data_IF_695589968358
#
_entry.id   IF_695589968358
#
_cell.length_a   1.000
_cell.length_b   1.000
_cell.length_c   1.000
_cell.angle_alpha   90.00
_cell.angle_beta   90.00
_cell.angle_gamma   90.00
#
_symmetry.space_group_name_H-M   'P 1'
#
loop_
_entity.id
_entity.type
_entity.pdbx_description
1 polymer ?
#
# COMPACT_ATOMS: atom_id res chain seq x y z
N UNK A 1 -24.99 -14.95 -0.57
CA UNK A 1 -25.13 -14.48 0.26
C UNK A 1 -25.10 -14.65 1.87
N UNK A 2 -24.79 -13.41 2.34
CA UNK A 2 -24.70 -13.07 3.74
C UNK A 2 -26.01 -13.13 4.38
N UNK A 3 -26.57 -13.62 5.46
CA UNK A 3 -27.92 -13.79 6.15
C UNK A 3 -28.08 -12.73 6.92
N UNK A 4 -26.67 -12.46 7.34
CA UNK A 4 -27.29 -11.66 8.55
C UNK A 4 -26.38 -9.98 8.03
N UNK A 5 -26.58 -8.76 9.08
CA UNK A 5 -26.60 -7.21 8.69
C UNK A 5 -25.47 -6.97 9.58
N UNK A 6 -24.60 -6.21 9.27
CA UNK A 6 -23.85 -5.54 9.73
C UNK A 6 -23.77 -3.62 10.09
N UNK A 7 -23.09 -3.52 10.68
CA UNK A 7 -23.15 -2.31 12.07
C UNK A 7 -21.83 -1.50 12.09
N UNK A 8 -21.02 -0.38 11.35
CA UNK A 8 -20.47 -0.02 12.17
C UNK A 8 -20.37 1.58 12.30
N UNK A 9 -19.76 2.25 12.45
CA UNK A 9 -19.44 3.57 12.29
C UNK A 9 -18.08 3.61 10.70
N UNK A 10 -18.67 4.35 10.04
CA UNK A 10 -18.14 4.33 8.97
C UNK A 10 -17.16 6.13 8.64
N UNK A 11 -16.94 6.75 9.85
CA UNK A 11 -15.87 8.10 10.06
C UNK A 11 -15.35 7.66 10.95
N UNK A 12 -13.69 8.02 10.84
CA UNK A 12 -12.89 8.15 11.57
C UNK A 12 -13.26 8.00 13.71
N UNK A 13 -12.97 7.25 14.10
CA UNK A 13 -13.22 7.37 15.58
C UNK A 13 -12.72 9.17 16.10
N UNK A 14 -13.51 9.78 17.13
CA UNK A 14 -12.75 10.95 17.43
C UNK A 14 -14.09 11.94 17.56
N UNK A 15 -13.70 13.53 17.86
CA UNK A 15 -14.61 14.64 18.03
C UNK A 15 -14.85 14.79 16.65
N UNK A 16 -15.66 15.36 15.85
CA UNK A 16 -16.46 15.57 14.53
C UNK A 16 -17.38 16.20 14.36
N UNK A 17 -17.61 17.19 13.42
CA UNK A 17 -19.07 18.01 13.12
C UNK A 17 -20.04 17.01 12.76
N UNK A 18 -19.50 15.82 11.66
CA UNK A 18 -20.84 14.61 11.66
C UNK A 18 -20.02 13.55 11.72
N UNK A 19 -20.78 12.67 12.06
CA UNK A 19 -20.41 11.08 12.64
C UNK A 19 -21.31 10.19 11.58
N UNK A 20 -20.76 9.21 11.09
CA UNK A 20 -21.94 8.43 9.83
C UNK A 20 -21.89 6.77 10.62
N UNK A 21 -23.14 6.35 10.77
CA UNK A 21 -23.11 4.92 10.55
C UNK A 21 -23.92 4.36 9.66
N UNK A 22 -23.18 2.96 9.00
CA UNK A 22 -23.50 2.32 8.12
C UNK A 22 -24.10 1.18 8.74
N UNK A 23 -25.15 0.65 7.68
CA UNK A 23 -25.72 -0.43 8.02
C UNK A 23 -25.78 -1.46 6.69
N UNK A 24 -25.29 -2.49 6.40
CA UNK A 24 -25.29 -3.16 5.69
C UNK A 24 -26.06 -4.92 5.71
N UNK A 25 -26.85 -4.99 4.57
CA UNK A 25 -27.56 -6.20 5.26
C UNK A 25 -28.97 -6.53 4.77
N UNK A 26 -29.59 -7.72 5.03
CA UNK A 26 -31.13 -7.83 4.60
C UNK A 26 -32.35 -6.78 5.68
N UNK A 27 -31.56 -6.75 6.77
CA UNK A 27 -32.04 -5.56 7.55
C UNK A 27 -31.91 -4.12 7.93
N UNK A 28 -30.99 -3.75 6.73
CA UNK A 28 -31.44 -2.66 6.83
C UNK A 28 -32.15 -1.16 6.42
N UNK A 29 -33.49 -1.65 6.02
CA UNK A 29 -35.01 -0.85 6.39
C UNK A 29 -35.40 -1.18 7.20
N UNK A 30 -35.43 -2.19 7.96
CA UNK A 30 -36.01 -2.44 9.53
C UNK A 30 -35.16 -1.78 10.64
N UNK A 31 -34.17 -1.42 10.36
CA UNK A 31 -32.99 -0.71 10.99
C UNK A 31 -33.80 0.93 10.89
N UNK A 32 -33.61 1.01 9.63
CA UNK A 32 -34.39 2.38 9.13
C UNK A 32 -35.52 2.94 10.09
N UNK A 33 -36.45 1.78 10.10
CA UNK A 33 -37.71 2.38 10.26
C UNK A 33 -37.71 2.17 12.02
N UNK A 34 -37.04 1.33 12.46
CA UNK A 34 -36.90 1.56 13.97
C UNK A 34 -36.18 2.89 14.59
N UNK A 35 -34.94 2.94 13.84
CA UNK A 35 -34.45 4.48 14.14
C UNK A 35 -34.58 6.16 13.64
N UNK A 36 -36.06 5.86 12.63
CA UNK A 36 -35.97 6.70 12.12
C UNK A 36 -37.88 7.12 12.45
N UNK A 37 -38.75 6.41 12.98
CA UNK A 37 -39.91 5.90 12.92
C UNK A 37 -40.75 6.11 10.98
N UNK A 38 -39.65 5.84 9.67
CA UNK A 38 -40.26 5.97 9.15
C UNK A 38 -39.50 5.04 7.90
N UNK A 39 -40.30 4.60 6.86
CA UNK A 39 -39.73 4.20 5.65
C UNK A 39 -39.26 5.59 4.90
N UNK A 40 -37.84 5.27 4.92
CA UNK A 40 -36.83 5.88 3.60
C UNK A 40 -37.21 5.73 2.15
N UNK A 41 -37.50 7.31 1.63
CA UNK A 41 -37.09 6.80 0.17
C UNK A 41 -35.96 6.76 -0.06
N UNK A 42 -35.79 5.74 -1.35
CA UNK A 42 -34.80 4.98 -2.01
C UNK A 42 -33.86 6.42 -2.76
N UNK A 43 -32.53 6.54 -1.55
CA UNK A 43 -31.57 7.36 -2.31
C UNK A 43 -31.99 9.08 -2.46
N UNK A 44 -32.80 9.21 -0.92
CA UNK A 44 -33.48 10.65 -1.16
C UNK A 44 -32.92 11.11 0.50
N UNK A 45 -31.62 12.06 0.66
CA UNK A 45 -31.85 12.61 1.81
C UNK A 45 -32.65 13.27 2.85
N UNK A 46 -33.07 12.28 3.83
CA UNK A 46 -34.03 13.12 4.65
C UNK A 46 -33.17 13.62 6.22
N UNK A 47 -33.97 14.59 6.41
CA UNK A 47 -33.33 15.06 7.87
C UNK A 47 -34.52 14.52 8.88
N UNK A 48 -34.04 14.01 9.82
CA UNK A 48 -35.24 12.85 10.70
C UNK A 48 -34.09 12.97 12.14
N UNK A 49 -35.16 13.12 13.22
CA UNK A 49 -34.76 12.37 14.55
C UNK A 49 -34.18 11.25 14.51
N UNK A 50 -33.48 10.71 15.26
CA UNK A 50 -32.66 9.41 15.19
C UNK A 50 -33.17 8.94 16.66
N UNK A 51 -33.72 7.90 16.75
CA UNK A 51 -34.58 7.50 18.25
C UNK A 51 -33.91 6.08 18.66
N UNK A 52 -33.76 5.56 19.86
CA UNK A 52 -33.37 4.52 20.09
C UNK A 52 -34.90 3.90 20.48
N UNK A 53 -34.50 2.23 21.31
CA UNK A 53 -35.48 1.31 20.65
C UNK A 53 -36.80 1.54 22.03
N UNK A 54 -36.21 2.48 22.51
CA UNK A 54 -37.44 3.21 23.43
C UNK A 54 -38.12 4.07 23.14
N UNK A 55 -37.89 4.73 21.72
CA UNK A 55 -38.53 5.79 21.58
C UNK A 55 -38.02 7.14 22.13
N UNK A 56 -36.85 7.20 23.10
CA UNK A 56 -36.37 8.51 23.33
C UNK A 56 -34.81 9.15 22.00
N UNK A 57 -35.06 10.12 22.03
CA UNK A 57 -34.50 10.67 20.84
C UNK A 57 -32.88 10.42 21.33
N UNK A 58 -32.06 10.36 20.49
CA UNK A 58 -30.62 10.50 20.42
C UNK A 58 -30.10 11.56 20.07
N UNK A 59 -29.98 11.89 18.69
CA UNK A 59 -29.79 12.81 17.39
C UNK A 59 -30.65 13.25 16.49
N UNK A 60 -30.39 14.43 15.58
CA UNK A 60 -30.78 14.53 14.54
C UNK A 60 -30.26 14.66 13.37
N UNK A 61 -30.21 14.13 12.68
CA UNK A 61 -29.22 14.33 11.06
C UNK A 61 -29.81 13.96 9.98
N UNK A 62 -29.12 13.39 8.52
CA UNK A 62 -29.50 12.65 7.36
C UNK A 62 -29.54 11.51 7.62
N UNK A 63 -30.52 10.66 6.82
CA UNK A 63 -30.86 8.98 7.14
C UNK A 63 -30.81 9.05 5.46
N UNK A 64 -30.09 7.81 5.26
CA UNK A 64 -30.00 7.67 3.30
C UNK A 64 -30.08 5.88 3.20
N UNK A 65 -30.71 5.82 2.45
CA UNK A 65 -31.16 3.99 2.11
C UNK A 65 -31.03 3.66 0.52
N UNK A 66 -29.94 2.85 0.52
CA UNK A 66 -29.97 2.51 -0.86
C UNK A 66 -30.23 0.93 -0.92
N UNK A 67 -31.31 0.69 -1.85
CA UNK A 67 -31.33 -0.68 -2.08
C UNK A 67 -30.86 -1.69 -2.66
N UNK A 68 -30.42 -2.49 -2.65
CA UNK A 68 -29.55 -3.81 -3.42
C UNK A 68 -30.32 -3.49 -4.77
N UNK A 69 -29.43 -3.84 -6.34
CA UNK A 69 -27.83 -4.25 -5.67
C UNK A 69 -27.23 -3.08 -5.89
N UNK A 70 -27.89 -1.51 -6.20
CA UNK A 70 -27.30 -0.32 -6.10
C UNK A 70 -26.54 0.50 -4.77
N UNK A 71 -26.11 -0.63 -4.16
CA UNK A 71 -25.08 0.06 -3.13
C UNK A 71 -23.54 -0.14 -3.37
N UNK A 72 -23.24 0.41 -1.91
CA UNK A 72 -21.54 0.15 -1.79
C UNK A 72 -21.10 -1.47 -2.07
N UNK A 73 -21.61 -2.16 -1.12
CA UNK A 73 -21.56 -3.62 -0.88
C UNK A 73 -22.83 -4.29 -1.98
N UNK A 74 -23.31 -3.71 -2.61
CA UNK A 74 -24.13 -4.52 -3.60
C UNK A 74 -25.51 -5.28 -2.87
N UNK A 75 -25.87 -5.03 -1.14
CA UNK A 75 -26.73 -5.39 -0.42
C UNK A 75 -27.78 -3.83 -0.30
N UNK A 76 -28.83 -4.05 0.64
CA UNK A 76 -29.73 -3.06 1.39
C UNK A 76 -28.60 -2.15 2.20
N UNK A 77 -28.38 -0.95 2.43
CA UNK A 77 -27.09 0.23 2.46
C UNK A 77 -28.18 0.92 3.24
N UNK A 78 -27.94 0.99 4.64
CA UNK A 78 -28.51 2.42 5.09
C UNK A 78 -27.28 3.42 6.29
N UNK A 79 -27.61 4.57 5.50
CA UNK A 79 -26.24 5.63 6.08
C UNK A 79 -26.88 6.61 7.56
N UNK A 80 -26.73 6.70 8.33
CA UNK A 80 -27.37 7.69 9.40
C UNK A 80 -26.00 8.56 9.75
N UNK A 81 -26.02 9.90 9.11
CA UNK A 81 -25.39 10.64 9.36
C UNK A 81 -25.71 11.54 10.59
N UNK A 82 -25.30 11.14 11.42
CA UNK A 82 -25.68 12.61 12.81
C UNK A 82 -24.47 13.25 13.22
N UNK A 83 -24.42 13.97 14.37
CA UNK A 83 -23.24 14.04 15.33
C UNK A 83 -22.37 13.58 15.48
N UNK A 84 -20.98 13.68 14.79
CA UNK A 84 -19.49 13.31 15.40
C UNK A 84 -18.99 12.90 16.90
N UNK A 85 -19.63 12.52 17.69
CA UNK A 85 -19.57 12.41 19.02
C UNK A 85 -20.00 11.42 19.32
N UNK A 86 -18.52 10.86 20.18
CA UNK A 86 -18.14 9.29 20.58
C UNK A 86 -19.44 8.44 21.30
N UNK A 87 -19.86 9.69 21.72
CA UNK A 87 -21.26 9.02 22.83
C UNK A 87 -22.75 8.62 21.93
N UNK A 88 -22.55 9.81 21.31
CA UNK A 88 -23.77 9.85 20.27
C UNK A 88 -23.98 8.37 18.93
N UNK A 89 -22.60 8.40 19.04
CA UNK A 89 -22.38 7.30 17.65
C UNK A 89 -22.35 5.90 18.70
N UNK A 90 -22.06 5.66 19.76
CA UNK A 90 -22.07 4.81 20.73
C UNK A 90 -23.76 4.50 20.83
N UNK A 91 -24.27 5.24 21.16
CA UNK A 91 -25.79 4.71 22.02
C UNK A 91 -26.65 4.64 20.52
N UNK A 92 -26.29 5.04 19.03
CA UNK A 92 -27.14 5.04 17.97
C UNK A 92 -26.35 3.42 17.82
N UNK A 93 -25.30 3.22 17.94
CA UNK A 93 -24.80 1.70 17.27
C UNK A 93 -25.69 0.73 18.34
N UNK A 94 -25.70 0.76 19.60
CA UNK A 94 -25.98 0.02 20.62
C UNK A 94 -27.65 0.00 20.31
N UNK A 95 -28.47 1.11 19.73
CA UNK A 95 -29.73 0.84 19.91
C UNK A 95 -29.92 -0.06 18.75
N UNK A 96 -29.09 0.22 17.55
CA UNK A 96 -29.22 -0.83 16.24
C UNK A 96 -28.75 -2.02 16.79
N UNK A 97 -27.82 -2.50 17.01
CA UNK A 97 -27.84 -3.81 17.82
C UNK A 97 -28.76 -4.34 18.81
N UNK A 98 -29.99 -3.94 19.41
CA UNK A 98 -31.02 -4.45 20.25
C UNK A 98 -32.05 -5.21 19.14
N UNK A 99 -31.61 -5.21 17.68
CA UNK A 99 -32.47 -5.81 16.50
C UNK A 99 -31.14 -6.98 16.33
N UNK A 100 -32.57 -7.69 16.47
CA UNK A 100 -32.29 -9.29 16.44
C UNK A 100 -31.57 -9.39 15.08
N UNK A 101 -30.53 -10.29 14.98
CA UNK A 101 -30.19 -10.67 13.44
C UNK A 101 -28.64 -9.63 12.87
N UNK A 102 -28.50 -8.44 13.69
CA UNK A 102 -27.58 -7.19 13.52
C UNK A 102 -26.18 -7.61 14.59
N UNK A 103 -24.79 -7.43 13.64
CA UNK A 103 -23.97 -7.54 14.87
C UNK A 103 -22.91 -6.47 14.26
N UNK A 104 -21.87 -6.10 14.85
CA UNK A 104 -20.76 -4.67 14.62
C UNK A 104 -20.08 -5.79 13.37
N UNK A 105 -19.68 -4.89 12.47
CA UNK A 105 -19.25 -5.34 11.59
C UNK A 105 -17.72 -5.67 11.79
N UNK A 106 -16.82 -6.66 10.99
CA UNK A 106 -15.60 -6.75 10.90
C UNK A 106 -14.70 -6.24 10.27
N UNK A 107 -13.21 -5.83 11.02
CA UNK A 107 -12.51 -4.57 10.01
C UNK A 107 -12.08 -4.66 8.13
N UNK A 108 -12.68 -3.78 7.62
CA UNK A 108 -12.93 -4.31 6.07
C UNK A 108 -14.26 -5.07 5.30
N UNK A 109 -14.99 -5.20 6.31
CA UNK A 109 -16.07 -6.04 5.89
C UNK A 109 -17.01 -5.71 5.25
N UNK A 110 -17.21 -4.11 5.10
CA UNK A 110 -18.12 -3.71 4.09
C UNK A 110 -17.95 -3.88 2.53
N UNK A 111 -16.24 -3.91 2.68
CA UNK A 111 -15.02 -3.81 1.37
C UNK A 111 -15.65 -5.00 0.93
N UNK A 112 -15.32 -6.23 2.34
CA UNK A 112 -15.26 -7.70 1.54
C UNK A 112 -16.58 -8.40 1.30
N UNK A 113 -17.99 -7.32 1.10
CA UNK A 113 -19.25 -8.10 0.98
C UNK A 113 -18.99 -7.11 -0.49
N UNK A 114 -18.53 -6.23 -0.58
CA UNK A 114 -18.70 -5.22 -1.92
C UNK A 114 -18.03 -6.26 -2.76
N UNK A 115 -16.56 -7.16 -3.03
CA UNK A 115 -16.34 -7.63 -3.80
C UNK A 115 -16.96 -9.13 -4.20
N UNK A 116 -17.21 -9.83 -2.41
CA UNK A 116 -18.19 -10.76 -2.84
C UNK A 116 -19.24 -10.98 -3.36
N UNK A 117 -19.80 -9.56 -3.74
CA UNK A 117 -21.09 -9.07 -4.66
C UNK A 117 -21.16 -8.54 -5.74
N UNK A 118 -19.40 -8.96 -6.17
CA UNK A 118 -18.73 -8.29 -7.49
C UNK A 118 -19.49 -6.77 -7.82
N UNK A 119 -19.33 -5.85 -7.25
CA UNK A 119 -19.09 -4.96 -7.06
C UNK A 119 -17.42 -3.65 -7.46
N UNK A 120 -17.13 -4.36 -6.93
CA UNK A 120 -15.08 -4.38 -7.40
C UNK A 120 -14.59 -5.50 -7.42
N UNK A 121 -13.56 -5.40 -7.95
CA UNK A 121 -12.39 -6.58 -7.48
C UNK A 121 -11.40 -6.32 -6.93
N UNK A 122 -10.57 -7.52 -6.58
CA UNK A 122 -9.83 -7.12 -4.99
C UNK A 122 -8.80 -6.27 -5.12
N UNK A 123 -7.96 -5.43 -6.66
CA UNK A 123 -7.21 -4.68 -6.24
C UNK A 123 -7.95 -3.06 -5.93
N UNK A 124 -9.16 -2.89 -6.49
CA UNK A 124 -10.17 -2.00 -6.17
C UNK A 124 -10.50 -1.91 -5.07
N UNK A 125 -10.54 -2.82 -4.19
CA UNK A 125 -11.41 -3.15 -2.76
C UNK A 125 -9.79 -2.23 -2.33
N UNK A 126 -8.63 -3.03 -2.17
CA UNK A 126 -7.46 -2.74 -1.60
C UNK A 126 -7.24 -0.85 -2.02
N UNK A 127 -7.42 -0.57 -3.46
CA UNK A 127 -7.11 0.91 -3.67
C UNK A 127 -7.77 1.98 -2.69
N UNK A 128 -9.42 1.20 -2.07
CA UNK A 128 -9.89 2.22 -0.98
C UNK A 128 -8.92 2.44 -0.01
N UNK A 129 -8.35 1.00 0.86
CA UNK A 129 -7.60 1.62 2.19
C UNK A 129 -6.62 2.75 1.67
N UNK A 130 -5.87 1.97 0.39
CA UNK A 130 -4.47 2.58 0.07
C UNK A 130 -4.85 4.60 -0.29
N UNK A 131 -6.25 4.80 -0.58
CA UNK A 131 -6.69 6.32 -1.07
C UNK A 131 -6.63 6.73 0.43
N UNK A 132 -7.51 6.45 0.99
CA UNK A 132 -7.44 7.05 2.97
C UNK A 132 -6.06 7.19 3.25
N UNK A 133 -4.96 5.66 3.23
CA UNK A 133 -4.05 5.95 3.84
C UNK A 133 -3.08 6.88 2.86
N UNK A 134 -3.56 7.54 1.93
CA UNK A 134 -2.27 8.20 0.95
C UNK A 134 -1.79 9.63 2.26
N UNK A 135 -0.09 9.49 2.18
CA UNK A 135 0.73 10.58 2.38
C UNK A 135 0.61 11.61 1.59
N UNK A 136 0.48 11.09 -0.03
CA UNK A 136 0.98 12.42 -0.95
C UNK A 136 -0.18 12.53 -2.00
N UNK A 137 -0.14 13.77 -2.52
CA UNK A 137 -0.86 13.93 -3.64
C UNK A 137 -1.29 13.09 -4.80
N UNK A 138 0.48 12.38 -4.90
CA UNK A 138 0.72 11.10 -6.21
C UNK A 138 -0.12 10.14 -5.81
N UNK A 139 0.79 9.60 -4.44
CA UNK A 139 -0.02 8.57 -3.77
C UNK A 139 -1.47 8.07 -4.22
N UNK A 140 -2.61 9.58 -3.46
CA UNK A 140 -3.94 9.79 -3.80
C UNK A 140 -4.47 9.89 -5.09
N UNK A 141 -3.38 10.30 -6.35
CA UNK A 141 -3.89 9.98 -7.57
C UNK A 141 -3.85 7.88 -8.05
N UNK A 142 -2.59 7.80 -7.45
CA UNK A 142 -2.42 6.57 -8.07
C UNK A 142 -3.22 5.30 -7.55
N UNK A 143 -3.67 5.83 -6.19
CA UNK A 143 -4.47 4.77 -5.52
C UNK A 143 -6.11 5.11 -6.23
N UNK A 144 -6.37 6.41 -6.20
CA UNK A 144 -7.82 6.88 -6.94
C UNK A 144 -7.75 6.02 -8.87
N UNK A 145 -6.84 5.99 -9.36
CA UNK A 145 -6.57 5.12 -10.78
C UNK A 145 -6.48 3.45 -10.38
N UNK A 146 -5.96 3.62 -9.52
CA UNK A 146 -6.23 1.68 -9.33
C UNK A 146 -7.47 1.61 -8.65
N UNK A 147 -8.43 2.43 -7.66
CA UNK A 147 -9.78 2.26 -7.56
C UNK A 147 -11.08 2.41 -9.01
N UNK A 148 -10.23 3.12 -9.70
CA UNK A 148 -11.04 3.01 -11.47
C UNK A 148 -10.59 1.62 -11.91
N UNK A 149 -9.78 1.05 -11.59
CA UNK A 149 -9.91 -0.32 -12.03
C UNK A 149 -8.86 -0.32 -12.83
N UNK A 150 -7.31 0.71 -13.48
CA UNK A 150 -6.55 0.73 -14.25
C UNK A 150 -5.65 -0.60 -13.83
N UNK A 151 -5.06 -0.87 -12.85
CA UNK A 151 -4.53 -2.34 -12.58
C UNK A 151 -5.05 -3.49 -13.24
N UNK A 152 -6.53 -3.16 -12.88
CA UNK A 152 -6.96 -4.52 -13.06
C UNK A 152 -7.14 -4.85 -14.57
N UNK A 153 -7.90 -3.66 -15.33
CA UNK A 153 -7.67 -3.84 -16.89
C UNK A 153 -6.11 -4.34 -17.30
N UNK A 154 -5.35 -3.96 -17.16
CA UNK A 154 -4.38 -4.35 -17.30
C UNK A 154 -3.80 -5.99 -17.16
N UNK A 155 -4.26 -6.65 -16.18
CA UNK A 155 -3.97 -7.59 -15.89
C UNK A 155 -4.79 -8.53 -16.44
N UNK A 156 -6.11 -7.95 -16.58
CA UNK A 156 -7.05 -9.12 -17.43
C UNK A 156 -6.69 -8.85 -18.66
N UNK A 157 -6.22 -7.89 -19.50
CA UNK A 157 -5.80 -7.83 -20.63
C UNK A 157 -4.62 -8.88 -21.20
N UNK A 158 -3.57 -9.27 -19.56
CA UNK A 158 -3.18 -9.86 -19.88
C UNK A 158 -3.60 -11.30 -20.26
N UNK A 159 -4.05 -11.55 -19.13
CA UNK A 159 -5.31 -12.99 -19.04
C UNK A 159 -5.41 -13.12 -20.29
N UNK A 160 -6.26 -12.46 -20.74
CA UNK A 160 -7.02 -12.76 -22.19
C UNK A 160 -6.89 -13.19 -23.49
N UNK A 161 -4.94 -12.37 -23.07
CA UNK A 161 -3.76 -12.62 -24.16
C UNK A 161 -3.13 -13.84 -24.20
N UNK A 162 -3.27 -14.28 -22.87
CA UNK A 162 -2.45 -15.97 -22.23
C UNK A 162 -3.91 -16.76 -22.29
N UNK A 163 -4.86 -16.35 -22.55
CA UNK A 163 -6.37 -17.69 -22.62
C UNK A 163 -6.55 -17.58 -24.53
N UNK A 164 -6.10 -16.73 -25.12
CA UNK A 164 -5.73 -17.10 -26.45
C UNK A 164 -5.29 -18.03 -26.96
N UNK A 165 -3.64 -17.13 -26.62
CA UNK A 165 -2.48 -18.12 -26.42
C UNK A 165 -2.51 -19.87 -26.96
N UNK A 166 -3.18 -19.86 -24.82
CA UNK A 166 -3.08 -21.19 -24.30
C UNK A 166 -4.01 -22.17 -25.91
N UNK A 167 -5.51 -21.23 -25.96
CA UNK A 167 -6.80 -22.25 -26.88
C UNK A 167 -6.02 -22.61 -27.98
N UNK A 168 -5.63 -21.64 -29.15
CA UNK A 168 -4.24 -21.63 -30.09
C UNK A 168 -3.30 -22.88 -29.97
N UNK A 169 -2.77 -22.73 -28.47
CA UNK A 169 -1.52 -23.94 -28.20
C UNK A 169 -2.07 -25.19 -28.26
N UNK A 170 -3.09 -25.62 -27.94
CA UNK A 170 -4.50 -26.65 -27.33
C UNK A 170 -4.38 -27.46 -28.49
N UNK A 171 -5.46 -26.55 -29.08
CA UNK A 171 -5.96 -26.75 -30.66
C UNK A 171 -4.68 -27.08 -31.82
N UNK A 172 -3.14 -26.38 -31.70
CA UNK A 172 -2.34 -27.36 -32.39
C UNK A 172 -2.05 -28.55 -32.16
N UNK A 173 -2.04 -28.98 -30.59
CA UNK A 173 -1.66 -30.60 -29.97
C UNK A 173 -2.49 -31.60 -30.97
N UNK A 174 -4.12 -30.99 -30.46
CA UNK A 174 -4.99 -31.63 -30.53
C UNK A 174 -5.16 -32.26 -32.07
N UNK A 175 -4.85 -31.35 -33.09
CA UNK A 175 -5.08 -31.67 -34.53
C UNK A 175 -3.58 -31.82 -35.24
N UNK A 176 -2.59 -32.42 -35.28
CA UNK A 176 -1.80 -32.73 -35.41
C UNK A 176 -1.68 -33.08 -36.64
N UNK A 177 -2.79 -33.53 -37.29
CA UNK A 177 -2.59 -34.22 -38.92
C UNK A 177 -2.78 -32.86 -39.58
N UNK A 178 -2.89 -31.54 -39.70
CA UNK A 178 -3.35 -30.45 -40.25
C UNK A 178 -1.68 -30.40 -41.03
N UNK A 179 -1.71 -29.75 -42.56
CA UNK A 179 -0.61 -30.04 -42.97
C UNK A 179 0.28 -28.36 -42.45
N UNK A 180 0.09 -27.97 -41.25
CA UNK A 180 0.67 -26.98 -40.98
C UNK A 180 1.10 -26.80 -40.19
N UNK A 181 2.55 -26.84 -39.50
CA UNK A 181 2.95 -26.73 -38.62
C UNK A 181 3.02 -25.42 -37.48
N UNK A 182 1.37 -25.28 -36.75
CA UNK A 182 1.36 -24.41 -36.06
C UNK A 182 2.10 -23.92 -35.08
N UNK A 183 3.25 -25.01 -34.22
CA UNK A 183 4.09 -24.46 -33.74
C UNK A 183 5.31 -23.67 -34.33
N UNK A 184 5.85 -23.61 -35.20
CA UNK A 184 6.66 -23.73 -36.15
C UNK A 184 6.76 -22.40 -36.92
N UNK A 185 5.37 -21.57 -37.22
CA UNK A 185 5.06 -20.75 -38.07
C UNK A 185 4.92 -19.34 -37.56
N UNK A 186 5.82 -19.40 -36.59
CA UNK A 186 6.42 -18.48 -35.55
C UNK A 186 5.31 -17.24 -35.04
N UNK A 187 4.42 -17.66 -35.00
CA UNK A 187 3.14 -16.94 -34.42
C UNK A 187 2.98 -17.05 -32.99
N UNK A 188 3.17 -18.12 -32.57
CA UNK A 188 2.65 -19.15 -31.32
C UNK A 188 4.22 -18.09 -30.41
N UNK A 189 5.20 -17.81 -30.98
CA UNK A 189 6.84 -17.76 -30.71
C UNK A 189 6.63 -15.77 -30.11
N UNK A 190 6.17 -15.22 -31.70
CA UNK A 190 5.57 -13.78 -31.52
C UNK A 190 4.44 -13.15 -30.41
N UNK A 191 3.28 -13.73 -30.35
CA UNK A 191 2.27 -13.51 -29.28
C UNK A 191 3.05 -13.79 -28.09
N UNK A 192 3.76 -15.14 -27.84
CA UNK A 192 4.24 -15.39 -26.19
C UNK A 192 5.15 -14.17 -26.11
N UNK A 193 6.08 -13.65 -27.02
CA UNK A 193 7.10 -12.67 -26.63
C UNK A 193 6.85 -11.43 -26.49
N UNK A 194 5.18 -11.26 -27.03
CA UNK A 194 4.03 -9.75 -26.83
C UNK A 194 3.59 -9.98 -25.49
N UNK A 195 3.25 -11.03 -24.51
CA UNK A 195 2.64 -11.25 -23.46
C UNK A 195 3.82 -11.23 -22.57
N UNK A 196 5.07 -11.22 -22.82
CA UNK A 196 6.56 -11.44 -21.91
C UNK A 196 6.90 -10.13 -21.96
N UNK A 197 6.37 -9.10 -22.70
CA UNK A 197 7.08 -7.55 -22.85
C UNK A 197 6.00 -7.00 -22.58
N UNK A 198 4.68 -7.09 -22.45
CA UNK A 198 3.44 -6.55 -21.76
C UNK A 198 3.87 -6.80 -20.28
N UNK A 199 3.77 -8.38 -19.99
CA UNK A 199 3.88 -8.55 -18.47
C UNK A 199 4.75 -7.47 -18.18
N UNK A 200 6.33 -7.49 -18.49
CA UNK A 200 7.43 -6.55 -17.89
C UNK A 200 7.25 -5.26 -17.47
N UNK A 201 5.96 -4.91 -18.84
CA UNK A 201 5.47 -3.73 -18.71
C UNK A 201 5.14 -3.10 -17.44
N UNK A 202 3.90 -3.89 -17.09
CA UNK A 202 3.17 -4.10 -16.38
C UNK A 202 4.09 -4.33 -14.78
N UNK A 203 4.80 -4.96 -14.80
CA UNK A 203 5.82 -4.78 -13.46
C UNK A 203 6.75 -3.99 -13.61
N UNK A 204 7.15 -3.57 -14.13
CA UNK A 204 7.72 -2.20 -14.06
C UNK A 204 7.19 -1.12 -13.56
N UNK A 205 5.46 -0.75 -14.13
CA UNK A 205 4.66 0.32 -13.46
C UNK A 205 4.32 -0.60 -12.39
N UNK A 206 3.93 -1.87 -11.63
CA UNK A 206 3.33 -1.72 -10.69
C UNK A 206 4.62 -2.09 -9.40
N UNK A 207 6.34 -1.95 -9.76
CA UNK A 207 7.05 -1.49 -8.85
C UNK A 207 7.48 -0.45 -8.79
N UNK A 208 7.02 0.82 -9.42
CA UNK A 208 6.65 2.25 -8.89
C UNK A 208 5.52 2.43 -7.72
N UNK A 209 4.53 1.43 -8.41
CA UNK A 209 3.24 1.66 -7.55
C UNK A 209 3.48 1.15 -6.27
N UNK A 210 4.19 0.11 -6.13
CA UNK A 210 4.46 -0.64 -4.64
C UNK A 210 5.66 0.82 -3.95
N UNK A 211 6.31 1.25 -4.70
CA UNK A 211 7.82 2.30 -3.75
C UNK A 211 6.63 3.71 -3.59
N UNK A 212 5.72 3.99 -4.07
CA UNK A 212 5.02 5.21 -3.90
C UNK A 212 3.56 5.09 -2.81
N UNK A 213 3.55 3.76 -2.77
CA UNK A 213 2.53 3.05 -1.32
C UNK A 213 3.50 2.93 -0.34
N UNK A 214 4.82 1.92 -0.30
CA UNK A 214 5.73 1.65 1.08
C UNK A 214 6.53 2.60 1.38
N UNK A 215 6.65 3.66 0.61
CA UNK A 215 8.05 4.25 0.72
C UNK A 215 9.45 3.52 0.49
N UNK A 216 10.13 4.01 1.41
CA UNK A 216 11.59 4.07 1.85
C UNK A 216 11.89 3.76 3.03
N UNK A 217 11.87 2.83 4.35
CA UNK A 217 13.23 3.04 5.03
C UNK A 217 14.23 3.81 5.29
N UNK A 218 14.75 4.64 6.08
CA UNK A 218 15.64 5.04 6.49
C UNK A 218 16.10 5.77 7.83
N UNK A 219 17.56 4.82 7.75
CA UNK A 219 17.68 5.10 9.30
C UNK A 219 19.08 6.36 9.13
N UNK A 220 19.11 7.57 9.91
CA UNK A 220 19.59 8.59 10.02
C UNK A 220 20.80 7.93 11.02
N UNK A 221 22.40 7.61 10.91
CA UNK A 221 23.08 7.43 12.59
C UNK A 221 24.21 8.03 11.80
N UNK A 222 24.88 8.56 13.12
CA UNK A 222 25.98 9.22 13.42
C UNK A 222 26.54 10.08 14.87
N UNK A 223 27.50 10.26 15.14
CA UNK A 223 27.86 10.12 16.14
C UNK A 223 26.95 12.13 16.62
N UNK A 224 27.12 12.12 17.99
CA UNK A 224 26.40 13.75 18.23
C UNK A 224 26.90 14.68 17.86
N UNK A 225 25.79 16.11 17.57
CA UNK A 225 26.48 17.12 16.65
C UNK A 225 26.67 16.92 15.02
N UNK A 226 26.77 16.08 14.50
CA UNK A 226 26.70 14.97 12.72
C UNK A 226 25.80 16.30 12.33
N UNK A 227 25.06 16.34 12.89
CA UNK A 227 23.76 17.19 12.47
C UNK A 227 22.34 16.67 11.69
N UNK A 228 22.39 15.32 12.55
CA UNK A 228 21.03 14.75 11.86
C UNK A 228 19.75 15.17 11.93
N UNK A 229 19.79 16.17 12.87
CA UNK A 229 18.38 17.05 12.98
C UNK A 229 18.19 18.12 11.89
N UNK A 230 19.50 18.20 11.36
CA UNK A 230 19.39 19.23 10.55
C UNK A 230 19.37 18.70 8.86
N UNK A 231 19.70 18.03 8.28
CA UNK A 231 19.06 16.81 7.71
C UNK A 231 18.30 16.83 7.74
N UNK A 232 17.77 15.98 8.38
CA UNK A 232 16.12 15.70 8.43
C UNK A 232 14.91 17.19 8.15
N UNK A 233 15.45 18.63 8.60
CA UNK A 233 14.65 19.72 8.47
C UNK A 233 15.21 19.75 6.92
N UNK A 234 16.32 19.70 6.20
CA UNK A 234 16.87 19.67 4.91
C UNK A 234 15.93 18.81 3.81
N UNK A 235 15.96 17.51 4.16
CA UNK A 235 14.84 16.66 3.44
C UNK A 235 13.78 17.12 3.47
N UNK A 236 13.00 17.21 4.56
CA UNK A 236 11.45 17.61 5.05
C UNK A 236 10.78 19.00 3.96
N UNK A 237 12.00 19.91 3.66
CA UNK A 237 11.78 21.32 3.07
C UNK A 237 10.89 21.73 2.91
N UNK A 238 10.56 22.33 1.68
CA UNK A 238 9.17 23.31 1.95
C UNK A 238 7.60 22.51 1.66
N UNK A 239 7.82 21.35 1.36
CA UNK A 239 6.87 20.51 0.94
C UNK A 239 6.60 19.29 1.97
N UNK A 240 6.89 20.19 3.62
CA UNK A 240 6.13 19.04 4.51
C UNK A 240 4.85 19.21 4.73
N UNK A 241 3.68 18.90 4.18
CA UNK A 241 2.89 18.14 4.11
C UNK A 241 2.17 17.33 5.30
N UNK A 242 1.86 17.64 6.44
CA UNK A 242 0.88 17.10 7.24
C UNK A 242 1.89 16.18 8.24
N UNK A 243 2.95 16.32 9.28
CA UNK A 243 2.79 15.31 10.34
C UNK A 243 1.26 15.17 10.84
N UNK A 244 1.08 14.12 10.31
CA UNK A 244 -0.05 13.11 11.25
C UNK A 244 0.31 12.76 12.38
N UNK A 245 0.15 13.76 13.71
CA UNK A 245 0.25 13.47 15.20
C UNK A 245 -0.54 12.15 15.28
N UNK A 246 -0.38 11.29 14.92
CA UNK A 246 -1.47 9.86 15.39
C UNK A 246 -1.29 9.92 16.73
N UNK A 247 -2.18 10.86 18.04
CA UNK A 247 -2.18 11.06 19.39
C UNK A 247 -2.44 9.92 19.74
N UNK A 248 -1.45 8.98 20.37
CA UNK A 248 -1.54 7.95 21.04
C UNK A 248 -0.28 6.94 21.65
N UNK A 249 0.71 7.37 20.28
CA UNK A 249 2.00 6.41 21.41
C UNK A 249 3.02 7.58 21.55
N UNK A 250 3.30 8.11 22.16
CA UNK A 250 4.03 8.65 23.06
C UNK A 250 5.43 7.98 23.56
N UNK A 251 5.96 6.66 23.02
CA UNK A 251 7.05 5.98 24.04
C UNK A 251 7.40 5.39 22.47
N UNK A 252 7.17 4.84 21.27
CA UNK A 252 7.11 4.35 19.98
C UNK A 252 8.81 5.41 19.21
N UNK A 253 9.51 4.55 18.88
CA UNK A 253 10.47 5.01 18.42
C UNK A 253 10.56 6.05 17.37
N UNK A 254 11.23 7.49 17.28
CA UNK A 254 10.55 8.66 16.82
C UNK A 254 11.09 8.40 15.24
N UNK A 255 9.36 8.09 14.43
CA UNK A 255 9.59 7.93 12.96
C UNK A 255 9.08 9.01 12.54
N UNK A 256 9.91 9.75 11.90
CA UNK A 256 9.74 10.97 10.73
C UNK A 256 9.06 10.74 9.28
N UNK A 257 7.92 10.87 9.28
CA UNK A 257 7.57 10.87 7.90
C UNK A 257 7.78 11.97 6.64
N UNK A 258 8.26 12.10 5.87
CA UNK A 258 8.65 13.10 5.16
C UNK A 258 8.26 12.21 3.22
N UNK A 259 8.23 13.23 2.39
CA UNK A 259 8.12 13.10 0.94
C UNK A 259 8.91 13.72 0.23
N UNK A 260 9.76 12.97 -0.64
CA UNK A 260 10.81 13.65 -1.41
C UNK A 260 10.11 13.26 -2.62
N UNK A 261 9.46 14.29 -3.68
CA UNK A 261 8.92 14.17 -5.29
C UNK A 261 7.95 13.44 -4.93
N UNK A 262 6.78 13.10 -4.22
CA UNK A 262 5.90 11.71 -4.17
C UNK A 262 5.99 10.51 -3.57
N UNK A 263 7.65 10.24 -3.21
CA UNK A 263 8.40 9.32 -2.90
C UNK A 263 8.03 9.43 -1.49
N UNK A 264 7.64 8.34 -0.36
CA UNK A 264 7.46 7.71 1.23
C UNK A 264 8.97 8.27 1.78
N UNK A 265 9.49 8.58 2.83
CA UNK A 265 10.17 8.32 3.08
C UNK A 265 9.92 8.10 4.42
N UNK A 266 10.78 6.76 5.20
CA UNK A 266 10.00 6.53 6.59
C UNK A 266 11.26 6.92 7.65
N UNK A 267 11.63 7.85 8.37
CA UNK A 267 13.13 8.42 9.02
C UNK A 267 13.00 7.70 10.66
N UNK A 268 13.78 6.86 10.34
CA UNK A 268 14.70 6.05 11.63
C UNK A 268 15.24 6.61 12.24
N UNK A 269 15.16 7.51 13.84
CA UNK A 269 16.14 8.37 14.35
C UNK A 269 16.78 7.48 15.29
N UNK A 270 18.33 7.39 14.83
CA UNK A 270 19.44 6.74 16.17
C UNK A 270 19.69 7.48 17.63
N UNK A 271 19.01 8.76 17.75
CA UNK A 271 19.12 9.31 19.13
C UNK A 271 18.97 9.06 19.99
N UNK A 272 18.27 7.76 20.19
CA UNK A 272 17.88 7.20 21.51
C UNK A 272 18.87 5.98 21.45
N UNK A 273 19.32 5.82 20.63
CA UNK A 273 20.20 4.23 20.95
C UNK A 273 21.69 4.40 21.86
N UNK A 274 21.55 5.27 22.77
CA UNK A 274 22.43 5.43 23.78
C UNK A 274 22.70 4.54 25.11
N UNK A 275 23.35 4.13 25.52
CA UNK A 275 23.78 3.70 26.79
C UNK A 275 22.62 3.64 27.72
N UNK A 276 21.79 2.25 27.64
CA UNK A 276 20.44 2.16 28.66
C UNK A 276 20.90 2.49 30.31
N UNK A 277 20.37 3.40 31.00
CA UNK A 277 20.25 3.65 32.53
C UNK A 277 19.43 2.34 33.17
N UNK A 278 18.36 2.03 32.41
CA UNK A 278 17.33 0.81 33.00
C UNK A 278 16.81 0.33 32.21
N UNK A 279 15.98 -0.72 32.69
CA UNK A 279 15.63 -2.33 32.02
C UNK A 279 14.29 -1.40 30.75
N UNK A 280 13.67 -0.33 30.87
CA UNK A 280 12.55 0.24 29.91
C UNK A 280 13.28 0.68 28.88
N UNK A 281 14.54 1.55 28.83
CA UNK A 281 15.37 2.01 28.16
C UNK A 281 16.17 0.73 26.63
N UNK A 282 16.28 -0.51 27.75
CA UNK A 282 16.65 -1.17 26.88
C UNK A 282 15.61 -1.73 25.69
N UNK A 283 14.54 -1.90 26.69
CA UNK A 283 13.55 -2.82 25.24
C UNK A 283 13.31 -1.63 24.56
N UNK A 284 13.49 0.03 24.73
CA UNK A 284 13.42 0.88 23.63
C UNK A 284 14.38 0.52 22.72
N UNK A 285 15.80 0.09 23.20
CA UNK A 285 16.84 0.64 22.06
C UNK A 285 16.87 -1.16 21.34
N UNK A 286 16.65 -1.93 21.92
CA UNK A 286 16.21 -3.38 21.07
C UNK A 286 15.22 -3.09 20.33
N UNK A 287 13.84 -2.43 20.39
CA UNK A 287 12.76 -1.67 19.01
C UNK A 287 13.77 -1.04 18.08
N UNK A 288 14.53 -0.20 18.60
CA UNK A 288 14.98 0.55 17.88
C UNK A 288 16.04 -0.44 16.57
N UNK A 289 16.75 -1.30 17.17
CA UNK A 289 17.07 -2.25 16.64
C UNK A 289 16.38 -2.87 15.70
N UNK A 290 15.99 -3.67 16.04
CA UNK A 290 14.39 -4.69 15.08
C UNK A 290 14.18 -3.77 13.92
N UNK A 291 13.95 -2.30 14.23
CA UNK A 291 13.55 -1.15 13.29
C UNK A 291 14.84 -0.96 12.15
N UNK A 292 16.00 -1.01 12.58
CA UNK A 292 17.07 -0.73 11.80
C UNK A 292 17.45 -1.60 11.29
N UNK A 293 17.35 -3.09 11.91
CA UNK A 293 17.32 -4.80 10.66
C UNK A 293 16.24 -4.45 9.90
N UNK A 294 15.17 -3.85 9.70
CA UNK A 294 14.23 -3.80 8.53
C UNK A 294 14.03 -2.30 7.40
N UNK A 295 15.74 -1.24 7.94
CA UNK A 295 15.52 -0.33 7.02
C UNK A 295 15.95 -1.00 5.56
N UNK A 296 15.83 -0.25 4.66
CA UNK A 296 16.32 0.12 3.02
C UNK A 296 17.70 0.28 3.45
N UNK A 297 17.89 1.33 3.98
CA UNK A 297 19.48 2.00 3.44
C UNK A 297 19.85 2.86 5.04
N UNK A 298 21.21 3.11 5.23
CA UNK A 298 21.57 3.80 6.64
C UNK A 298 22.02 5.03 5.61
N UNK A 299 21.58 6.53 6.27
CA UNK A 299 22.32 7.67 5.87
C UNK A 299 23.35 7.58 7.28
N UNK A 300 24.48 7.51 6.94
CA UNK A 300 25.93 7.83 8.05
C UNK A 300 26.61 8.77 8.23
N UNK A 301 25.90 9.60 9.05
CA UNK A 301 26.48 10.97 8.97
C UNK A 301 27.75 11.17 9.86
N UNK A 302 28.57 12.04 9.05
CA UNK A 302 29.99 11.98 9.63
C UNK A 302 30.32 13.98 9.50
N UNK A 303 30.61 14.41 10.85
CA UNK A 303 31.01 15.87 10.84
C UNK A 303 32.25 16.21 9.91
N UNK A 304 32.29 16.91 8.89
CA UNK A 304 33.87 16.87 8.41
C UNK A 304 34.37 18.26 8.75
N UNK A 305 34.29 18.79 9.53
CA UNK A 305 34.91 20.13 10.38
C UNK A 305 36.22 18.49 11.58
N UNK A 306 35.26 18.24 12.26
CA UNK A 306 35.88 17.21 12.98
C UNK A 306 37.18 15.70 12.34
N UNK A 307 37.05 15.72 11.50
CA UNK A 307 37.49 14.13 10.50
C UNK A 307 37.19 14.20 9.17
N UNK A 308 38.50 14.31 8.69
CA UNK A 308 38.74 12.95 7.40
C UNK A 308 38.06 11.90 7.53
N UNK A 309 38.20 10.97 8.05
CA UNK A 309 37.44 9.68 8.10
C UNK A 309 36.14 9.64 7.15
N UNK A 310 36.14 8.39 6.31
CA UNK A 310 35.10 8.20 5.42
C UNK A 310 34.34 6.83 5.98
N UNK A 311 35.53 6.01 6.52
CA UNK A 311 35.01 4.68 6.27
C UNK A 311 34.28 4.64 7.65
N UNK A 312 33.23 4.32 7.72
CA UNK A 312 31.88 4.18 8.81
C UNK A 312 32.46 3.23 10.13
N UNK A 313 33.09 1.94 9.62
CA UNK A 313 33.76 1.06 10.19
C UNK A 313 34.71 1.83 11.45
N UNK A 314 35.96 2.45 10.77
CA UNK A 314 36.24 3.46 11.49
C UNK A 314 36.16 4.55 12.38
N UNK A 315 34.88 4.64 12.17
CA UNK A 315 34.21 5.98 12.90
C UNK A 315 33.20 5.61 13.90
N UNK A 316 32.76 4.56 13.76
CA UNK A 316 31.62 3.77 14.58
C UNK A 316 31.21 2.22 14.38
N UNK A 317 32.46 1.40 14.86
CA UNK A 317 32.58 0.13 15.12
C UNK A 317 31.82 -0.75 15.31
N UNK A 318 31.13 -0.15 16.51
CA UNK A 318 30.02 -0.58 17.51
C UNK A 318 28.48 -1.06 16.84
N UNK A 319 28.61 0.07 15.89
CA UNK A 319 27.40 0.68 15.27
C UNK A 319 27.29 -0.43 14.17
N UNK A 320 28.44 -0.45 13.36
CA UNK A 320 28.70 -1.06 12.58
C UNK A 320 28.46 -2.49 12.57
N UNK A 321 29.03 -3.17 13.48
CA UNK A 321 29.31 -4.89 13.40
C UNK A 321 27.69 -5.56 13.64
N UNK A 322 26.86 -4.25 14.30
CA UNK A 322 25.50 -4.70 14.74
C UNK A 322 24.57 -4.98 13.31
N UNK A 323 25.04 -4.11 12.51
CA UNK A 323 24.18 -3.76 11.20
C UNK A 323 24.17 -5.08 10.34
N UNK A 324 23.27 -5.30 9.71
CA UNK A 324 22.23 -7.37 8.85
C UNK A 324 23.50 -6.40 7.54
N UNK A 325 24.26 -7.28 6.92
CA UNK A 325 25.10 -7.31 6.15
C UNK A 325 24.91 -7.35 4.52
N UNK A 326 23.30 -6.93 4.56
CA UNK A 326 22.84 -6.65 3.39
C UNK A 326 22.24 -5.28 3.35
N UNK A 327 22.00 -4.16 4.19
CA UNK A 327 21.36 -2.80 4.60
C UNK A 327 22.46 -2.05 3.78
N UNK A 328 21.73 -1.55 2.60
CA UNK A 328 22.62 -0.36 2.17
C UNK A 328 23.40 0.51 2.47
N UNK A 329 24.24 1.34 2.26
CA UNK A 329 24.63 2.03 3.37
C UNK A 329 25.09 3.75 2.00
N UNK A 330 24.51 5.17 2.59
CA UNK A 330 25.37 5.97 2.42
C UNK A 330 25.59 7.17 3.22
N UNK A 331 27.30 7.37 3.13
CA UNK A 331 28.03 8.16 3.66
C UNK A 331 27.56 9.48 3.64
N UNK A 332 27.63 10.47 4.44
CA UNK A 332 26.96 11.73 4.52
C UNK A 332 27.89 12.40 4.86
N UNK A 333 28.96 13.19 4.82
CA UNK A 333 29.75 14.65 4.70
C UNK A 333 29.38 15.44 5.41
N UNK A 334 28.84 15.78 6.48
CA UNK A 334 28.11 17.03 6.55
C UNK A 334 29.22 18.12 7.15
N UNK A 335 28.52 19.30 6.85
CA UNK A 335 29.16 20.68 6.88
C UNK A 335 30.60 21.19 5.87
N UNK A 336 29.94 20.93 4.58
CA UNK A 336 30.83 20.94 3.91
C UNK A 336 30.88 23.12 3.56
N UNK A 337 30.31 23.49 4.08
CA UNK A 337 30.00 24.96 3.90
C UNK A 337 30.90 25.21 4.92
N UNK A 338 31.64 24.93 5.64
CA UNK A 338 32.77 25.05 6.73
C UNK A 338 34.26 24.34 6.35
N UNK A 339 34.06 23.65 5.34
CA UNK A 339 35.20 22.63 5.27
C UNK A 339 35.82 22.92 3.56
N UNK A 340 34.84 23.61 2.82
CA UNK A 340 35.45 24.54 1.15
C UNK A 340 35.36 22.92 0.46
N UNK A 341 35.05 21.98 1.39
CA UNK A 341 34.98 20.68 -0.62
C UNK A 341 33.93 20.78 -1.11
N UNK A 342 34.42 20.39 -2.42
CA UNK A 342 33.55 20.19 -3.38
C UNK A 342 32.10 19.53 -2.66
N UNK A 343 30.91 19.68 -3.41
CA UNK A 343 29.39 19.11 -3.03
C UNK A 343 28.90 18.15 -3.89
N UNK A 344 28.47 17.30 -3.65
CA UNK A 344 27.53 16.30 -4.71
C UNK A 344 28.17 15.02 -4.10
N UNK A 345 27.88 13.90 -5.25
CA UNK A 345 28.17 12.29 -5.14
C UNK A 345 29.88 12.63 -5.55
N UNK A 346 30.53 11.99 -4.45
CA UNK A 346 32.19 11.92 -4.76
C UNK A 346 32.38 10.52 -5.23
N UNK A 347 31.65 9.51 -4.68
CA UNK A 347 32.26 7.94 -4.83
C UNK A 347 30.51 7.46 -5.73
N UNK A 348 30.59 6.52 -6.57
CA UNK A 348 29.24 5.88 -6.99
C UNK A 348 28.98 4.20 -5.98
N UNK A 349 30.38 4.07 -5.70
CA UNK A 349 30.64 2.27 -5.45
C UNK A 349 30.34 2.61 -3.53
N UNK A 350 29.60 1.36 -3.25
CA UNK A 350 29.17 1.08 -2.12
C UNK A 350 30.46 1.31 -0.78
N UNK A 351 30.36 1.75 0.24
CA UNK A 351 29.00 2.74 0.79
C UNK A 351 29.59 3.94 -0.10
N UNK A 352 28.11 4.48 -0.97
CA UNK A 352 28.30 5.81 -2.15
C UNK A 352 28.34 7.14 -0.73
N UNK A 353 29.32 8.24 -1.35
CA UNK A 353 29.81 9.17 -0.25
C UNK A 353 29.23 10.29 -1.15
N UNK A 354 28.24 11.11 -0.23
CA UNK A 354 27.81 12.71 -0.50
C UNK A 354 28.71 13.85 0.24
N UNK A 355 29.03 14.47 -0.43
CA UNK A 355 29.32 15.90 0.55
C UNK A 355 27.97 16.82 0.33
N UNK A 356 27.88 17.78 1.16
CA UNK A 356 26.41 18.82 1.53
C UNK A 356 26.44 19.37 2.97
N UNK A 357 26.05 20.44 2.73
CA UNK A 357 25.76 21.23 4.05
C UNK A 357 23.98 21.26 3.96
N UNK A 358 24.24 20.13 5.49
CA UNK A 358 22.52 20.18 6.03
C UNK A 358 21.88 21.71 6.38
N UNK A 359 22.98 22.62 6.66
CA UNK A 359 22.28 23.63 7.49
C UNK A 359 22.41 24.70 6.11
N UNK A 360 23.01 24.59 5.29
CA UNK A 360 22.80 25.78 4.00
C UNK A 360 21.76 25.36 2.75
N UNK A 361 21.35 23.74 3.31
CA UNK A 361 20.79 23.04 1.99
C UNK A 361 21.42 22.79 0.56
N UNK A 362 22.35 23.11 0.48
CA UNK A 362 23.91 22.50 -0.44
C UNK A 362 24.16 21.18 -0.94
N UNK A 363 23.70 20.55 -1.88
CA UNK A 363 24.16 19.73 -2.18
C UNK A 363 23.34 18.39 -1.65
N UNK A 364 21.79 19.17 -0.73
CA UNK A 364 20.83 17.87 -0.31
C UNK A 364 19.96 17.57 -1.64
N UNK A 365 19.97 18.34 -3.09
CA UNK A 365 19.45 17.39 -3.64
C UNK A 365 19.97 16.14 -4.30
N UNK A 366 21.48 16.38 -4.79
CA UNK A 366 22.27 14.99 -4.86
C UNK A 366 21.77 13.85 -3.88
N UNK A 367 21.48 14.20 -2.94
CA UNK A 367 20.94 13.11 -1.63
C UNK A 367 19.53 12.44 -2.04
N UNK A 368 18.83 13.58 -2.21
CA UNK A 368 17.45 13.62 -2.74
C UNK A 368 17.25 12.20 -4.60
N UNK A 369 18.24 12.93 -4.98
CA UNK A 369 18.40 11.90 -6.43
C UNK A 369 19.11 10.63 -6.24
N UNK A 370 19.72 10.61 -5.20
CA UNK A 370 20.23 9.25 -4.96
C UNK A 370 19.49 8.38 -4.20
N UNK A 371 18.64 8.83 -3.56
CA UNK A 371 17.38 7.76 -2.82
C UNK A 371 16.59 7.79 -3.84
N UNK A 372 16.39 8.38 -4.59
CA UNK A 372 15.41 7.89 -5.25
C UNK A 372 15.91 6.71 -6.41
N UNK A 373 17.24 7.30 -6.74
CA UNK A 373 17.61 5.47 -8.00
C UNK A 373 17.75 4.71 -6.89
N UNK A 374 18.49 4.55 -5.70
CA UNK A 374 18.29 3.62 -4.77
C UNK A 374 17.51 2.70 -4.49
N UNK A 375 16.09 3.33 -4.75
CA UNK A 375 14.73 2.65 -4.80
C UNK A 375 14.47 2.53 -6.01
N UNK A 376 14.68 2.75 -7.10
CA UNK A 376 14.26 2.48 -8.70
C UNK A 376 12.86 3.82 -9.40
N UNK A 377 13.23 4.50 -8.10
CA UNK A 377 11.81 5.51 -8.64
C UNK A 377 12.14 6.28 -9.76
N UNK A 378 11.57 6.74 -10.23
CA UNK A 378 12.12 7.44 -12.31
C UNK A 378 10.98 8.51 -11.85
N UNK A 379 10.49 8.77 -10.90
CA UNK A 379 9.63 10.34 -10.65
C UNK A 379 8.25 10.58 -11.36
N UNK A 380 7.24 10.71 -11.59
CA UNK A 380 7.09 11.20 -12.90
C UNK A 380 5.94 10.36 -13.98
N UNK A 381 5.73 9.32 -13.27
CA UNK A 381 4.45 8.88 -14.35
C UNK A 381 3.16 9.30 -13.82
N UNK A 382 2.48 10.39 -14.46
CA UNK A 382 1.10 11.09 -14.21
C UNK A 382 0.16 9.99 -14.93
N UNK A 383 -0.18 9.05 -14.22
CA UNK A 383 -1.15 7.55 -14.50
C UNK A 383 -0.93 5.73 -14.30
N UNK A 384 0.15 6.47 -13.25
CA UNK A 384 0.49 5.20 -12.53
C UNK A 384 -0.75 4.29 -11.38
N UNK A 385 -0.70 3.46 -11.61
CA UNK A 385 -1.75 2.55 -10.75
C UNK A 385 -0.53 2.23 -9.24
N UNK A 386 -1.47 1.93 -7.58
CA UNK A 386 -0.77 1.43 -6.51
C UNK A 386 -1.05 0.43 -6.73
N UNK A 387 0.11 -0.42 -6.36
CA UNK A 387 0.62 -2.22 -6.16
C UNK A 387 1.40 -2.46 -5.04
N UNK A 388 0.83 -3.86 -4.67
CA UNK A 388 1.23 -4.36 -3.10
C UNK A 388 2.04 -5.45 -3.12
N UNK A 389 2.77 -5.98 -2.02
CA UNK A 389 4.35 -6.96 -2.02
C UNK A 389 3.42 -7.80 -3.08
N UNK A 390 1.92 -8.51 -2.92
CA UNK A 390 1.43 -10.00 -3.20
C UNK A 390 1.52 -9.84 -4.80
N UNK A 391 1.18 -8.66 -4.88
CA UNK A 391 1.07 -8.19 -6.43
C UNK A 391 2.46 -8.53 -7.49
N UNK A 392 3.45 -8.27 -7.24
CA UNK A 392 4.81 -7.90 -7.65
C UNK A 392 5.31 -10.16 -7.49
N UNK A 393 4.90 -10.27 -6.23
CA UNK A 393 5.31 -11.77 -6.08
C UNK A 393 4.17 -12.55 -7.40
N UNK A 394 3.24 -12.40 -7.00
CA UNK A 394 2.09 -12.92 -8.38
C UNK A 394 2.83 -12.70 -9.92
N UNK A 395 3.45 -11.57 -10.05
CA UNK A 395 3.50 -10.96 -11.66
C UNK A 395 4.96 -11.41 -11.64
N UNK A 396 6.11 -11.93 -10.73
CA UNK A 396 7.12 -12.35 -10.60
C UNK A 396 7.11 -13.62 -11.53
N UNK A 397 6.16 -14.64 -10.33
CA UNK A 397 5.87 -15.85 -10.32
C UNK A 397 5.30 -16.28 -12.11
N UNK A 398 4.71 -15.12 -12.53
CA UNK A 398 3.76 -15.24 -14.21
C UNK A 398 5.09 -15.16 -15.21
N UNK A 399 6.03 -14.39 -14.84
CA UNK A 399 7.25 -14.07 -15.27
C UNK A 399 8.38 -15.42 -15.38
N UNK A 400 8.13 -16.08 -14.36
CA UNK A 400 9.03 -17.05 -14.15
C UNK A 400 8.72 -18.22 -15.14
N UNK A 401 7.07 -17.97 -15.07
CA UNK A 401 6.53 -19.63 -15.77
C UNK A 401 7.00 -18.95 -17.45
N UNK A 402 6.28 -18.07 -17.92
CA UNK A 402 6.21 -17.76 -19.67
C UNK A 402 7.97 -17.84 -19.83
N UNK A 403 9.08 -17.27 -18.68
CA UNK A 403 10.49 -18.05 -19.05
C UNK A 403 10.72 -19.44 -19.46
N UNK A 404 10.11 -20.01 -18.63
CA UNK A 404 9.75 -21.59 -18.81
C UNK A 404 9.21 -22.35 -19.83
N UNK A 405 8.06 -21.75 -19.96
CA UNK A 405 7.35 -21.73 -21.33
C UNK A 405 8.26 -21.67 -22.65
N UNK A 406 8.44 -20.26 -22.68
CA UNK A 406 9.27 -19.87 -23.83
C UNK A 406 10.20 -20.57 -24.23
N UNK A 407 11.47 -21.13 -23.26
CA UNK A 407 12.40 -22.34 -23.10
C UNK A 407 12.24 -23.52 -24.00
N UNK A 408 10.97 -24.25 -23.04
CA UNK A 408 10.51 -25.28 -23.64
C UNK A 408 9.89 -25.36 -25.68
N UNK A 409 9.39 -24.18 -25.38
CA UNK A 409 8.70 -24.08 -26.85
C UNK A 409 10.08 -23.90 -28.03
N UNK A 410 11.31 -23.07 -27.66
CA UNK A 410 11.94 -22.82 -28.44
C UNK A 410 13.21 -24.32 -28.46
N UNK A 411 13.97 -24.96 -27.60
CA UNK A 411 14.37 -25.39 -27.12
C UNK A 411 14.16 -27.11 -27.89
N UNK A 412 12.55 -27.33 -27.41
CA UNK A 412 11.82 -28.54 -27.38
C UNK A 412 10.94 -28.60 -28.39
N UNK A 413 10.56 -27.95 -28.82
CA UNK A 413 8.72 -26.89 -29.49
C UNK A 413 7.62 -28.50 -28.95
N UNK A 414 7.84 -28.13 -27.55
CA UNK A 414 6.96 -28.67 -26.48
C UNK A 414 5.54 -28.61 -26.13
N UNK A 415 4.75 -28.07 -27.10
CA UNK A 415 3.34 -27.38 -26.96
C UNK A 415 2.53 -27.73 -25.74
N UNK A 416 2.87 -28.89 -25.19
CA UNK A 416 2.18 -29.12 -24.14
C UNK A 416 2.82 -28.49 -22.79
N UNK A 417 3.90 -29.13 -22.86
CA UNK A 417 4.75 -27.78 -21.92
C UNK A 417 4.29 -26.33 -21.64
N UNK A 418 4.76 -25.37 -22.78
CA UNK A 418 3.81 -24.48 -23.11
C UNK A 418 2.44 -24.04 -22.47
N UNK A 419 1.97 -24.79 -23.06
CA UNK A 419 0.24 -25.13 -22.37
C UNK A 419 -0.12 -24.77 -20.87
N UNK A 420 0.93 -25.92 -20.20
CA UNK A 420 0.82 -26.35 -18.62
C UNK A 420 1.35 -24.86 -18.34
N UNK A 421 2.68 -24.09 -19.03
CA UNK A 421 2.97 -22.98 -17.98
C UNK A 421 2.24 -21.86 -18.39
N UNK A 422 1.63 -21.96 -19.69
CA UNK A 422 0.42 -20.55 -19.97
C UNK A 422 -0.59 -20.76 -18.70
N UNK A 423 -1.29 -21.75 -18.31
CA UNK A 423 -2.06 -22.27 -17.58
C UNK A 423 -1.72 -21.66 -16.02
N UNK A 424 -0.09 -22.01 -15.36
CA UNK A 424 0.24 -21.59 -14.63
C UNK A 424 0.25 -20.22 -13.88
N UNK A 425 0.74 -19.66 -15.20
CA UNK A 425 0.60 -18.27 -15.45
C UNK A 425 -0.71 -17.42 -15.18
N UNK A 426 -0.96 -17.54 -16.12
CA UNK A 426 -2.99 -17.22 -15.54
C UNK A 426 -3.49 -17.34 -14.04
N UNK A 427 -3.24 -18.46 -13.46
CA UNK A 427 -3.74 -18.72 -11.98
C UNK A 427 -3.00 -17.63 -11.17
N UNK A 428 -1.90 -17.13 -11.53
CA UNK A 428 -1.10 -16.12 -10.54
C UNK A 428 -1.23 -15.06 -11.04
N UNK A 429 -2.02 -14.49 -12.11
CA UNK A 429 -2.37 -13.07 -12.61
C UNK A 429 -3.73 -13.17 -11.91
N UNK A 430 -4.87 -14.61 -11.85
CA UNK A 430 -5.83 -14.38 -11.28
C UNK A 430 -6.03 -13.86 -9.72
N UNK A 431 -4.90 -14.41 -8.96
CA UNK A 431 -4.25 -13.91 -8.01
C UNK A 431 -4.41 -12.50 -7.52
N UNK A 432 -4.65 -11.79 -8.22
CA UNK A 432 -4.18 -10.76 -8.27
C UNK A 432 -5.40 -9.72 -8.05
N UNK A 433 -6.51 -10.29 -9.10
CA UNK A 433 -8.14 -9.57 -9.78
C UNK A 433 -8.45 -9.95 -7.95
N UNK A 434 -8.21 -11.27 -7.84
CA UNK A 434 -8.90 -11.88 -6.51
C UNK A 434 -10.31 -13.61 -7.38
N UNK A 435 -10.12 -13.63 -8.69
CA UNK A 435 -10.80 -14.39 -9.29
C UNK A 435 -10.68 -15.69 -8.47
N UNK A 436 -9.18 -16.42 -8.67
CA UNK A 436 -9.24 -17.85 -7.23
C UNK A 436 -8.48 -17.13 -6.44
N UNK A 437 -9.00 -16.64 -5.10
CA UNK A 437 -8.30 -16.60 -4.12
C UNK A 437 -9.02 -17.31 -2.74
N UNK A 438 -8.16 -17.57 -2.24
CA UNK A 438 -8.69 -18.91 -0.94
C UNK A 438 -9.06 -17.33 0.75
N UNK A 439 -10.16 -18.14 0.80
CA UNK A 439 -10.99 -17.52 1.79
C UNK A 439 -9.75 -17.10 3.09
N UNK A 440 -8.86 -17.80 3.20
CA UNK A 440 -7.56 -17.22 4.39
C UNK A 440 -6.73 -16.11 3.95
N UNK A 441 -6.68 -16.01 3.06
CA UNK A 441 -5.83 -14.86 1.96
C UNK A 441 -7.02 -13.33 1.74
N UNK A 442 -7.92 -13.58 1.53
CA UNK A 442 -9.34 -12.76 2.23
C UNK A 442 -9.48 -12.00 2.93
N UNK A 443 -9.43 -12.97 3.90
CA UNK A 443 -9.22 -12.79 5.76
C UNK A 443 -8.42 -11.93 5.68
N UNK A 444 -7.17 -12.28 5.72
CA UNK A 444 -5.92 -11.34 5.51
C UNK A 444 -5.94 -10.27 4.97
N UNK A 445 -6.21 -9.76 4.26
CA UNK A 445 -6.41 -8.42 3.04
C UNK A 445 -7.55 -7.10 3.83
N UNK A 446 -8.86 -8.41 4.23
CA UNK A 446 -9.76 -7.20 5.00
C UNK A 446 -9.36 -7.11 6.06
N UNK A 447 -9.30 -7.97 7.16
CA UNK A 447 -8.36 -7.39 8.60
C UNK A 447 -7.28 -6.21 8.84
N UNK A 448 -6.97 -5.96 7.88
CA UNK A 448 -5.63 -5.00 7.62
C UNK A 448 -6.82 -3.81 7.82
N UNK A 449 -7.68 -3.53 7.32
CA UNK A 449 -8.40 -2.36 6.98
C UNK A 449 -9.65 -2.03 8.05
N UNK A 450 -9.29 -0.42 7.80
CA UNK A 450 -10.13 0.22 8.89
C UNK A 450 -11.77 -0.37 9.07
N UNK A 451 -12.11 -0.62 10.67
CA UNK A 451 -13.67 -0.91 10.68
C UNK A 451 -14.82 -0.26 9.93
N UNK A 452 -15.45 -0.38 9.65
CA UNK A 452 -16.61 1.18 8.96
C UNK A 452 -15.83 0.95 7.33
N UNK A 453 -15.48 -0.17 6.86
CA UNK A 453 -15.27 -0.01 5.43
C UNK A 453 -15.30 -1.57 4.72
#
# INVERSE_FOLDING_TARGET
MTTDTIVAQATAPGRGGVGIIRVSGPKAEQVALTVTGKKLKPRYAEYLSFQSSDGLEIDQGIALYFPNPHSFTGEDVLELQGHGGPVVMDMLIKSILTIDGIRPARPGEFSERAFLNDKMDLTQAEAIADLIDASSEEAAKSALQSLQGQFSKKVNQLVDSLIYLRIYVEAAIDFPEEEIDFLADGKVSNDLQSIIDNLEAVRAEANQGAIMREGMKVVIAGRPNAGKSSLLNALSGKDSAIVTDIAGTTRDVLREHIHIDGMPLHIIDTAGLRDALDEVEKIGIDRAWDEIAQADRVLFMVDGTTTNETDPKEIWPDFIDRLPNKIGMTVIRNKADQTNEDLGICHVNEPTLIRLSAKTGEGVDSLRTHLKECMGFSGGNEGGFMARRRHLDALEKASEHLSIGQQQLEGYMAGEILAEELRITQQHLNEITGEFSSDDLLGKIFSSFCIGK
#
